data_IF_847360779048
#
_entry.id   IF_847360779048
#
_cell.length_a   1.000
_cell.length_b   1.000
_cell.length_c   1.000
_cell.angle_alpha   90.00
_cell.angle_beta   90.00
_cell.angle_gamma   90.00
#
_symmetry.space_group_name_H-M   'P 1'
#
loop_
_entity.id
_entity.type
_entity.pdbx_description
1 polymer ?
#
# COMPACT_ATOMS: atom_id res chain seq x y z
N UNK A 1 -17.50 -1.21 -17.10
CA UNK A 1 -17.90 -1.69 -15.42
C UNK A 1 -16.49 -0.92 -14.61
N UNK A 2 -15.12 -1.47 -14.86
CA UNK A 2 -13.80 -0.68 -14.19
C UNK A 2 -14.18 1.03 -14.16
N UNK A 3 -14.61 1.84 -15.58
CA UNK A 3 -14.68 3.26 -16.16
C UNK A 3 -15.84 3.61 -15.14
N UNK A 4 -16.74 3.25 -14.64
CA UNK A 4 -18.06 3.60 -14.14
C UNK A 4 -18.04 3.48 -12.57
N UNK A 5 -16.95 3.03 -11.85
CA UNK A 5 -16.61 2.37 -10.52
C UNK A 5 -15.12 3.73 -10.42
N UNK A 6 -14.72 3.95 -11.41
CA UNK A 6 -13.75 5.66 -11.11
C UNK A 6 -12.46 4.45 -10.03
N UNK A 7 -11.93 5.71 -9.43
CA UNK A 7 -11.16 5.27 -8.39
C UNK A 7 -11.44 4.23 -7.22
N UNK A 8 -12.96 3.91 -6.90
CA UNK A 8 -12.94 2.94 -5.92
C UNK A 8 -12.64 1.59 -6.50
N UNK A 9 -12.53 1.51 -7.78
CA UNK A 9 -12.57 -0.39 -8.57
C UNK A 9 -13.31 -0.59 -8.44
N UNK A 10 -13.19 -2.35 -8.70
CA UNK A 10 -14.19 -3.19 -8.70
C UNK A 10 -13.83 -4.56 -7.81
N UNK A 11 -14.01 -4.88 -6.61
CA UNK A 11 -13.68 -6.09 -6.01
C UNK A 11 -13.61 -7.38 -6.67
N UNK A 12 -12.56 -8.44 -7.51
CA UNK A 12 -12.88 -9.70 -7.94
C UNK A 12 -13.99 -10.22 -7.38
N UNK A 13 -14.70 -9.77 -5.80
CA UNK A 13 -15.81 -10.51 -5.94
C UNK A 13 -17.12 -9.57 -6.25
N UNK A 14 -17.18 -8.33 -6.44
CA UNK A 14 -18.19 -7.72 -7.23
C UNK A 14 -18.32 -8.00 -8.65
N UNK A 15 -17.08 -8.04 -9.39
CA UNK A 15 -17.05 -8.58 -10.52
C UNK A 15 -17.83 -10.15 -10.75
N UNK A 16 -17.22 -11.75 -10.30
CA UNK A 16 -17.66 -12.32 -10.23
C UNK A 16 -19.33 -12.20 -10.02
N UNK A 17 -19.83 -11.55 -9.18
CA UNK A 17 -21.16 -11.78 -8.75
C UNK A 17 -22.27 -10.81 -9.54
N UNK A 18 -21.84 -9.76 -10.54
CA UNK A 18 -22.35 -9.10 -11.31
C UNK A 18 -22.34 -9.50 -12.33
N UNK A 19 -20.94 -10.30 -13.45
CA UNK A 19 -21.28 -11.21 -14.53
C UNK A 19 -21.66 -12.60 -14.49
N UNK A 20 -22.13 -13.02 -13.20
CA UNK A 20 -22.17 -14.41 -13.15
C UNK A 20 -21.27 -15.07 -13.66
N UNK A 21 -20.20 -15.27 -13.35
CA UNK A 21 -18.87 -16.23 -14.04
C UNK A 21 -18.08 -16.85 -12.72
N UNK A 22 -17.54 -17.62 -13.30
CA UNK A 22 -16.74 -18.36 -11.62
C UNK A 22 -15.47 -17.41 -12.19
N UNK A 23 -14.54 -17.89 -11.10
CA UNK A 23 -13.45 -16.94 -10.36
C UNK A 23 -11.99 -17.27 -11.23
N UNK A 24 -12.07 -17.98 -11.72
CA UNK A 24 -10.91 -18.78 -12.66
C UNK A 24 -11.51 -18.01 -14.19
N UNK A 25 -12.74 -17.71 -14.65
CA UNK A 25 -13.07 -17.40 -15.81
C UNK A 25 -12.68 -15.79 -15.95
N UNK A 26 -13.12 -15.22 -14.58
CA UNK A 26 -12.80 -13.64 -14.41
C UNK A 26 -11.24 -13.11 -14.55
N UNK A 27 -10.36 -13.95 -13.95
CA UNK A 27 -8.77 -14.34 -14.15
C UNK A 27 -7.84 -14.10 -15.67
N UNK A 28 -8.80 -15.01 -16.49
CA UNK A 28 -8.48 -14.87 -17.97
C UNK A 28 -9.07 -13.64 -18.90
N UNK A 29 -10.32 -13.06 -18.28
CA UNK A 29 -10.86 -12.09 -18.68
C UNK A 29 -9.84 -10.71 -18.60
N UNK A 30 -9.78 -10.79 -17.59
CA UNK A 30 -8.91 -9.74 -17.02
C UNK A 30 -7.32 -9.34 -17.30
N UNK A 31 -6.82 -10.78 -17.36
CA UNK A 31 -5.48 -11.17 -18.33
C UNK A 31 -5.51 -10.41 -19.62
N UNK A 32 -6.78 -10.82 -20.53
CA UNK A 32 -6.85 -10.19 -21.60
C UNK A 32 -7.31 -8.90 -21.69
N UNK A 33 -8.01 -7.94 -20.78
CA UNK A 33 -8.45 -6.65 -20.65
C UNK A 33 -6.88 -6.16 -20.47
N UNK A 34 -6.30 -6.75 -19.36
CA UNK A 34 -4.59 -5.82 -19.50
C UNK A 34 -3.87 -5.90 -20.79
N UNK A 35 -3.98 -7.15 -21.10
CA UNK A 35 -3.05 -7.11 -22.12
C UNK A 35 -3.41 -6.02 -23.34
N UNK A 36 -5.12 -5.83 -23.39
CA UNK A 36 -5.53 -4.87 -24.77
C UNK A 36 -5.30 -3.28 -24.08
N UNK A 37 -4.50 -2.75 -22.64
CA UNK A 37 -5.03 -1.90 -22.13
C UNK A 37 -3.14 -1.58 -21.93
N UNK A 38 -2.24 -2.52 -22.48
CA UNK A 38 -1.14 -2.35 -22.28
C UNK A 38 -0.24 -1.61 -24.23
N UNK A 39 -1.32 -1.65 -24.72
CA UNK A 39 -0.78 -1.50 -26.43
C UNK A 39 -0.39 0.31 -26.00
N UNK A 40 0.49 0.54 -27.28
CA UNK A 40 0.73 2.10 -26.75
C UNK A 40 0.10 3.06 -27.40
N UNK A 41 -1.27 2.99 -27.99
CA UNK A 41 -1.91 3.65 -28.17
C UNK A 41 -3.29 4.15 -27.19
N UNK A 42 -2.90 3.68 -25.77
CA UNK A 42 -3.62 3.95 -24.42
C UNK A 42 -3.09 4.41 -23.81
N UNK A 43 -3.66 5.96 -22.92
CA UNK A 43 -2.87 6.20 -22.00
C UNK A 43 -3.11 5.73 -21.09
N UNK A 44 -4.13 4.63 -20.28
CA UNK A 44 -4.59 3.91 -19.12
C UNK A 44 -4.28 3.09 -19.21
N UNK A 45 -4.31 2.05 -18.46
CA UNK A 45 -3.93 0.66 -17.91
C UNK A 45 -4.60 -0.01 -16.88
N UNK A 46 -4.83 -1.14 -16.94
CA UNK A 46 -5.80 -2.01 -15.89
C UNK A 46 -4.49 -2.60 -14.85
N UNK A 47 -5.31 -1.80 -13.38
CA UNK A 47 -3.88 -2.04 -12.08
C UNK A 47 -4.86 -3.16 -11.30
N UNK A 48 -3.87 -4.05 -10.43
CA UNK A 48 -4.49 -4.56 -9.32
C UNK A 48 -4.28 -4.07 -7.88
N UNK A 49 -5.00 -4.19 -7.35
CA UNK A 49 -4.71 -3.73 -5.51
C UNK A 49 -5.48 -4.35 -4.70
N UNK A 50 -4.87 -5.32 -3.83
CA UNK A 50 -5.88 -5.73 -2.89
C UNK A 50 -7.01 -6.33 -3.49
N UNK A 51 -6.82 -7.17 -4.21
CA UNK A 51 -7.94 -7.85 -5.08
C UNK A 51 -9.17 -6.62 -5.92
N UNK A 52 -8.95 -5.82 -6.05
CA UNK A 52 -9.82 -4.92 -6.62
C UNK A 52 -9.10 -4.61 -7.95
N UNK A 53 -9.72 -4.15 -9.03
CA UNK A 53 -9.10 -3.90 -10.58
C UNK A 53 -9.94 -2.37 -10.57
N UNK A 54 -8.76 -1.66 -11.29
CA UNK A 54 -9.50 -0.28 -11.16
C UNK A 54 -8.41 0.33 -12.71
N UNK A 55 -8.96 1.41 -13.33
CA UNK A 55 -8.39 1.69 -14.76
C UNK A 55 -7.50 2.92 -13.62
N UNK A 56 -6.13 3.14 -14.35
CA UNK A 56 -5.40 4.28 -13.86
C UNK A 56 -4.91 4.42 -15.04
N UNK A 57 -3.58 6.01 -14.68
CA UNK A 57 -3.05 6.17 -15.97
C UNK A 57 -1.61 5.56 -16.00
N UNK A 58 -1.39 5.12 -17.22
CA UNK A 58 0.12 4.78 -17.45
C UNK A 58 1.16 5.85 -16.96
N UNK A 59 2.17 5.27 -16.32
CA UNK A 59 3.13 5.82 -15.28
C UNK A 59 4.06 7.22 -16.31
N UNK A 60 4.09 6.32 -17.37
CA UNK A 60 5.09 7.21 -18.67
C UNK A 60 4.34 9.14 -18.42
N UNK A 61 2.92 9.27 -18.62
CA UNK A 61 1.78 10.59 -18.30
C UNK A 61 1.62 11.09 -17.29
N UNK A 62 2.47 10.31 -15.73
CA UNK A 62 2.36 11.08 -14.39
C UNK A 62 2.90 12.24 -14.47
N UNK A 63 4.05 12.85 -15.08
CA UNK A 63 4.77 14.22 -15.77
C UNK A 63 3.93 15.08 -15.98
N UNK A 64 2.55 14.78 -16.91
CA UNK A 64 1.71 15.70 -17.56
C UNK A 64 0.41 15.58 -16.12
N UNK A 65 0.14 14.75 -15.55
CA UNK A 65 -1.07 15.23 -14.76
C UNK A 65 -0.68 15.88 -13.84
N UNK A 66 0.60 15.68 -12.94
CA UNK A 66 1.56 17.05 -12.20
C UNK A 66 1.14 17.89 -12.61
N UNK A 67 1.45 18.48 -13.44
CA UNK A 67 1.12 19.65 -13.96
C UNK A 67 -0.11 20.25 -13.96
N UNK A 68 -1.57 19.30 -14.08
CA UNK A 68 -2.79 19.80 -13.81
C UNK A 68 -3.09 19.28 -12.59
N UNK A 69 -2.62 18.70 -11.86
CA UNK A 69 -3.07 18.62 -10.41
C UNK A 69 -1.83 19.23 -9.59
N UNK A 70 -2.23 20.84 -8.95
CA UNK A 70 -1.27 21.28 -8.07
C UNK A 70 -1.67 20.67 -6.83
N UNK A 71 -1.02 19.49 -6.65
CA UNK A 71 -0.92 19.16 -4.84
C UNK A 71 0.07 19.38 -4.41
N UNK A 72 0.28 19.68 -3.25
CA UNK A 72 0.99 19.97 -2.43
C UNK A 72 1.18 18.51 -1.64
N UNK A 73 1.83 17.96 -2.12
CA UNK A 73 1.77 16.41 -1.24
C UNK A 73 2.93 16.60 -0.59
N UNK A 74 2.71 16.64 0.46
CA UNK A 74 3.40 16.94 1.49
C UNK A 74 3.61 15.39 1.75
N UNK A 75 4.51 14.39 1.31
CA UNK A 75 4.97 13.02 2.02
C UNK A 75 5.19 13.07 3.07
N UNK A 76 5.02 11.39 3.27
CA UNK A 76 5.45 10.63 4.39
C UNK A 76 6.31 11.04 4.94
N UNK A 77 6.59 11.69 6.18
CA UNK A 77 7.59 12.27 7.06
C UNK A 77 8.65 10.77 7.32
N UNK A 78 10.19 11.20 7.12
CA UNK A 78 10.74 10.00 7.70
C UNK A 78 10.46 8.91 8.66
N UNK A 79 10.03 9.62 9.89
CA UNK A 79 9.55 9.07 11.07
C UNK A 79 7.73 8.09 10.68
N UNK A 80 7.09 8.63 9.65
CA UNK A 80 6.28 8.16 9.50
C UNK A 80 6.59 6.75 8.10
N UNK A 81 7.07 6.55 7.73
CA UNK A 81 7.69 5.94 7.04
C UNK A 81 8.25 4.28 8.00
N UNK A 82 8.78 4.83 8.62
CA UNK A 82 9.45 3.74 9.67
C UNK A 82 8.50 3.18 10.86
N UNK A 83 7.35 4.14 10.83
CA UNK A 83 6.48 3.76 11.86
C UNK A 83 5.73 2.78 10.66
N UNK A 84 5.14 2.98 9.59
CA UNK A 84 4.40 1.98 8.60
C UNK A 84 5.18 0.89 8.01
N UNK A 85 6.68 1.21 7.96
CA UNK A 85 7.45 -0.49 7.53
C UNK A 85 7.06 -1.30 8.87
N UNK A 86 7.48 -0.68 10.11
CA UNK A 86 7.26 -1.50 11.23
C UNK A 86 5.82 -2.57 11.58
N UNK A 87 5.37 -1.66 11.24
CA UNK A 87 3.72 -2.13 11.27
C UNK A 87 3.59 -3.00 10.14
N UNK A 88 3.76 -3.12 8.79
CA UNK A 88 3.64 -3.59 7.69
C UNK A 88 4.50 -4.93 7.62
N UNK A 89 5.59 -5.07 8.50
CA UNK A 89 6.14 -6.22 8.52
C UNK A 89 6.40 -7.43 9.99
N UNK A 90 5.22 -6.70 10.98
CA UNK A 90 4.92 -7.05 12.27
C UNK A 90 3.89 -7.11 12.69
N UNK A 91 2.63 -6.67 11.73
CA UNK A 91 1.24 -6.84 12.17
C UNK A 91 1.04 -8.10 12.72
N UNK A 92 0.07 -8.29 13.25
CA UNK A 92 -0.62 -7.26 13.92
C UNK A 92 0.14 -6.93 15.67
N UNK A 93 0.88 -5.78 15.56
CA UNK A 93 1.29 -4.47 16.86
C UNK A 93 1.03 -3.68 17.70
N UNK A 94 0.98 -3.72 18.64
CA UNK A 94 0.90 -2.98 19.72
C UNK A 94 1.55 -1.30 20.00
N UNK A 95 1.07 -0.17 20.08
CA UNK A 95 2.08 1.07 19.90
C UNK A 95 3.10 1.03 20.67
N UNK A 96 3.19 -0.04 22.05
CA UNK A 96 3.92 0.05 23.08
C UNK A 96 5.43 -0.80 22.30
N UNK A 97 5.19 -1.99 21.65
CA UNK A 97 6.29 -2.75 20.78
C UNK A 97 6.72 -2.07 19.76
N UNK A 98 5.82 -1.18 18.85
CA UNK A 98 6.51 0.31 18.19
C UNK A 98 7.13 1.02 18.35
N UNK A 99 7.12 1.28 20.07
CA UNK A 99 7.53 2.52 20.41
C UNK A 99 8.71 1.52 21.23
N UNK A 100 8.81 0.50 21.45
CA UNK A 100 10.38 -0.49 22.04
C UNK A 100 11.15 -0.45 20.63
N UNK A 101 10.50 -0.83 19.40
CA UNK A 101 11.61 -1.18 18.51
C UNK A 101 12.16 0.39 18.24
N UNK A 102 11.32 1.72 17.99
CA UNK A 102 12.02 2.87 17.83
C UNK A 102 12.55 3.50 18.88
N UNK A 103 12.87 3.24 20.16
CA UNK A 103 13.03 3.59 20.50
C UNK A 103 12.23 5.65 21.56
N UNK A 104 11.85 5.76 20.47
CA UNK A 104 11.03 6.72 20.96
C UNK A 104 9.44 6.75 20.75
N UNK A 105 9.05 7.64 21.63
CA UNK A 105 7.19 7.98 21.03
C UNK A 105 6.69 7.79 19.50
N UNK A 106 5.73 6.95 19.48
CA UNK A 106 5.04 7.07 17.77
C UNK A 106 3.86 7.74 18.30
N UNK A 107 2.86 8.02 19.01
CA UNK A 107 1.35 8.30 19.26
C UNK A 107 0.91 9.12 18.36
N UNK A 108 1.71 10.45 17.95
CA UNK A 108 1.24 10.93 17.08
C UNK A 108 1.19 10.57 15.36
N UNK A 109 2.44 9.86 15.54
CA UNK A 109 2.60 8.78 13.96
C UNK A 109 1.33 8.37 13.74
N UNK A 110 1.15 7.08 14.63
CA UNK A 110 0.20 6.61 14.28
C UNK A 110 -1.26 7.07 14.30
N UNK A 111 -1.56 8.38 14.65
CA UNK A 111 -2.63 8.54 14.75
C UNK A 111 -2.89 9.47 13.14
N UNK A 112 -1.54 10.05 12.79
CA UNK A 112 -1.42 10.61 11.75
C UNK A 112 -1.77 9.26 10.43
N UNK A 113 -1.00 8.39 10.88
CA UNK A 113 -1.20 7.40 9.61
C UNK A 113 -2.60 6.53 9.74
N UNK A 114 -3.33 6.12 10.72
CA UNK A 114 -4.57 6.14 11.19
C UNK A 114 -5.99 7.27 10.07
N UNK A 115 -5.34 8.50 10.60
CA UNK A 115 -6.30 9.70 10.10
C UNK A 115 -6.53 9.50 8.27
N UNK A 116 -5.12 9.24 7.73
CA UNK A 116 -4.63 8.93 6.38
C UNK A 116 -5.29 7.50 5.35
N UNK A 117 -5.57 6.82 6.44
CA UNK A 117 -6.27 4.98 6.10
C UNK A 117 -5.29 4.45 5.67
N UNK A 118 -4.03 4.51 6.22
CA UNK A 118 -2.78 3.54 6.04
C UNK A 118 -2.71 2.38 7.03
N UNK A 119 -3.10 2.72 8.24
CA UNK A 119 -2.91 1.81 9.21
C UNK A 119 -4.75 1.98 9.81
N UNK A 120 -4.82 0.92 10.34
CA UNK A 120 -6.02 0.60 11.16
C UNK A 120 -6.08 -0.29 12.61
N UNK A 121 -6.88 -0.29 12.94
CA UNK A 121 -6.95 -0.99 14.32
C UNK A 121 -7.16 -2.44 13.95
N UNK A 122 -6.71 -3.14 14.15
CA UNK A 122 -7.02 -4.62 13.71
C UNK A 122 -7.59 -5.35 15.06
N UNK A 123 -7.53 -5.40 16.09
CA UNK A 123 -8.17 -5.98 17.25
C UNK A 123 -7.32 -5.16 18.53
N UNK A 124 -7.39 -6.10 19.70
CA UNK A 124 -6.83 -5.96 20.98
C UNK A 124 -6.12 -6.86 21.39
N UNK A 125 -4.17 -6.81 22.35
CA UNK A 125 -3.84 -7.34 22.34
C UNK A 125 -4.52 -8.62 23.58
N UNK A 126 -4.23 -9.61 24.06
CA UNK A 126 -4.33 -10.31 25.20
C UNK A 126 -3.77 -9.77 26.71
N UNK A 127 -4.07 -9.63 27.45
CA UNK A 127 -3.70 -8.86 29.08
C UNK A 127 -4.12 -7.69 29.68
N UNK A 128 -3.18 -7.44 30.65
CA UNK A 128 -4.37 -5.99 31.51
C UNK A 128 -3.83 -5.22 30.26
N UNK A 129 -5.09 -4.06 30.43
CA UNK A 129 -4.72 -2.72 29.37
C UNK A 129 -5.60 -2.89 28.10
N UNK A 130 -5.47 -4.06 27.32
CA UNK A 130 -6.22 -4.72 25.97
C UNK A 130 -5.69 -3.04 25.01
N UNK A 131 -4.02 -3.33 25.33
CA UNK A 131 -3.69 -2.32 23.75
C UNK A 131 -4.04 -2.55 22.72
N UNK A 132 -4.45 -1.39 21.94
CA UNK A 132 -4.75 -1.35 20.65
C UNK A 132 -3.67 -2.12 19.27
N UNK A 133 -4.07 -3.16 18.91
CA UNK A 133 -2.66 -3.62 17.93
C UNK A 133 -3.23 -2.77 16.26
N UNK A 134 -2.34 -2.25 15.68
CA UNK A 134 -2.56 -1.95 14.54
C UNK A 134 -1.79 -2.99 13.35
N UNK A 135 -2.64 -2.78 11.85
CA UNK A 135 -2.44 -3.36 10.90
C UNK A 135 -2.48 -2.11 9.97
N UNK A 136 -2.24 -2.70 8.62
CA UNK A 136 -2.14 -1.91 7.16
C UNK A 136 -3.97 -2.45 6.67
N UNK A 137 -3.68 -1.52 5.87
CA UNK A 137 -4.95 -1.27 5.61
C UNK A 137 -5.18 -1.31 3.89
N UNK A 138 -6.13 -1.70 2.76
CA UNK A 138 -5.98 -1.73 1.54
C UNK A 138 -5.37 -0.54 0.79
N UNK A 139 -5.67 0.39 1.52
CA UNK A 139 -5.31 1.93 1.07
C UNK A 139 -3.76 2.11 1.14
N UNK A 140 -2.93 1.38 1.88
CA UNK A 140 -1.34 1.33 2.20
C UNK A 140 -0.77 0.01 0.88
N UNK A 141 -1.62 -1.04 0.77
CA UNK A 141 -1.25 -1.66 -0.65
C UNK A 141 -1.37 -1.17 -2.09
N UNK A 142 -2.82 -0.27 -2.16
CA UNK A 142 -2.91 0.71 -2.86
C UNK A 142 -1.66 1.92 -3.45
N UNK A 143 -1.20 2.85 -2.19
CA UNK A 143 -0.43 3.76 -2.23
C UNK A 143 1.25 3.62 -2.67
N UNK A 144 1.18 1.86 -1.99
CA UNK A 144 2.89 1.40 -2.33
C UNK A 144 2.96 0.27 -3.68
N UNK A 145 1.41 -0.15 -4.56
CA UNK A 145 1.54 -0.64 -5.73
C UNK A 145 1.09 -1.76 -5.33
N UNK A 146 1.30 -2.77 -4.69
CA UNK A 146 1.65 -3.97 -3.80
C UNK A 146 -0.25 -4.65 -3.99
N UNK A 147 -0.48 -5.70 -4.46
CA UNK A 147 -1.56 -6.70 -4.91
C UNK A 147 -1.85 -7.01 -3.19
N UNK A 148 -0.32 -7.82 -2.55
CA UNK A 148 -0.65 -8.48 -1.29
C UNK A 148 1.13 -8.06 -0.20
N UNK A 149 0.62 -7.95 0.93
CA UNK A 149 1.62 -8.21 1.95
C UNK A 149 2.87 -9.01 1.55
N UNK A 150 2.82 -10.11 0.92
CA UNK A 150 3.79 -10.77 -0.02
C UNK A 150 4.73 -10.20 -0.68
N UNK A 151 4.67 -9.42 -1.21
CA UNK A 151 5.21 -8.75 -1.92
C UNK A 151 6.37 -7.21 -1.33
N UNK A 152 6.19 -7.52 -0.23
CA UNK A 152 6.55 -6.46 0.74
C UNK A 152 8.53 -7.28 0.09
N UNK A 153 10.02 -6.52 0.03
CA UNK A 153 11.06 -7.01 0.31
C UNK A 153 11.18 -7.56 1.61
N UNK A 154 12.14 -9.44 1.16
CA UNK A 154 12.41 -9.76 2.50
C UNK A 154 13.17 -9.06 3.18
N UNK A 155 13.05 -9.05 4.74
CA UNK A 155 13.86 -8.70 5.57
C UNK A 155 15.02 -9.11 6.02
N UNK A 156 16.50 -8.63 5.62
CA UNK A 156 17.59 -9.50 5.55
C UNK A 156 17.59 -10.80 6.38
N UNK A 157 18.37 -11.34 6.55
CA UNK A 157 18.09 -12.59 7.78
C UNK A 157 19.08 -12.66 9.00
N UNK A 158 20.03 -11.60 9.02
CA UNK A 158 20.98 -11.17 9.90
C UNK A 158 20.96 -9.85 10.36
N UNK A 159 19.37 -9.33 10.67
CA UNK A 159 19.21 -7.69 11.08
C UNK A 159 19.46 -8.31 12.33
N UNK A 160 20.38 -8.29 13.07
CA UNK A 160 20.28 -7.58 14.89
C UNK A 160 20.52 -6.39 15.18
N UNK A 161 19.21 -6.11 16.32
CA UNK A 161 18.21 -4.88 16.53
C UNK A 161 19.13 -3.67 16.33
N UNK A 162 20.65 -3.50 15.64
CA UNK A 162 21.12 -2.25 15.25
C UNK A 162 20.98 -2.06 13.68
N UNK A 163 21.57 -3.40 12.61
CA UNK A 163 20.84 -3.26 11.48
C UNK A 163 19.69 -3.00 11.00
N UNK A 164 18.36 -2.83 11.91
CA UNK A 164 17.26 -3.01 11.67
C UNK A 164 16.72 -1.30 11.26
N UNK A 165 17.86 -0.59 11.46
CA UNK A 165 17.69 0.94 11.58
C UNK A 165 18.52 1.41 10.15
N UNK A 166 19.60 0.84 9.94
CA UNK A 166 20.35 0.96 8.69
C UNK A 166 19.53 0.47 7.36
N UNK A 167 19.38 -0.83 7.48
CA UNK A 167 18.19 -1.53 6.40
C UNK A 167 16.82 -0.79 6.72
N UNK A 168 16.14 -0.31 7.54
CA UNK A 168 15.40 0.74 7.52
C UNK A 168 15.48 2.08 6.56
N UNK A 169 16.58 2.52 6.61
CA UNK A 169 17.00 3.54 6.16
C UNK A 169 17.72 3.16 4.32
N UNK A 170 18.13 1.78 4.04
CA UNK A 170 18.72 1.18 2.95
C UNK A 170 16.86 1.16 2.15
N UNK A 171 15.90 0.28 2.91
CA UNK A 171 14.34 0.39 2.33
C UNK A 171 14.04 1.57 2.04
N UNK A 172 14.27 2.53 2.80
CA UNK A 172 13.65 4.31 2.82
C UNK A 172 14.17 4.37 1.65
N UNK A 173 15.17 4.33 1.64
CA UNK A 173 16.21 4.74 -0.20
C UNK A 173 15.28 4.28 -1.44
N UNK A 174 15.61 2.87 -1.09
CA UNK A 174 15.00 2.20 -2.17
C UNK A 174 13.61 2.88 -2.59
N UNK A 175 12.78 2.28 -1.35
CA UNK A 175 11.45 2.70 -1.42
C UNK A 175 11.08 4.45 -1.76
N UNK A 176 11.83 5.28 -1.32
CA UNK A 176 12.00 6.79 -1.95
C UNK A 176 12.36 6.99 -3.45
N UNK A 177 13.23 6.07 -3.94
CA UNK A 177 13.36 6.16 -5.16
C UNK A 177 12.90 5.63 -5.82
N UNK A 178 11.90 4.61 -5.55
CA UNK A 178 10.09 4.12 -6.14
C UNK A 178 9.56 5.25 -6.01
N UNK A 179 9.32 6.05 -5.15
CA UNK A 179 8.35 7.12 -5.16
C UNK A 179 8.63 8.57 -5.71
N UNK A 180 10.26 8.75 -5.75
CA UNK A 180 11.08 9.72 -6.67
C UNK A 180 10.49 9.60 -8.44
N UNK A 181 10.96 8.03 -8.86
CA UNK A 181 10.33 7.78 -10.13
C UNK A 181 9.16 7.67 -10.11
N UNK A 182 8.08 7.39 -9.26
CA UNK A 182 6.94 8.18 -9.44
C UNK A 182 6.40 9.71 -9.05
N UNK A 183 7.02 10.38 -9.29
CA UNK A 183 7.37 12.12 -9.24
C UNK A 183 7.90 12.21 -10.31
#
# INVERSE_FOLDING_TARGET
MLYAAGDEGLTKKQLVTVLEIEEAELAGIMEEVAAQYKEDDRGIELTEYADTYMLGTKKEFVPYLKKLIEVPSKGLSQASLEVLAIVSYKQPITRAEIEDIRGVKSERILHSLVSKALLCEVGRADGPGRAILYGTTPVFLEQFGLKTLEELPPLPENAEEDVLQEEADLFFENFNQTFEDIK
#
